data_IF_716193623457
#
_entry.id   IF_716193623457
#
_cell.length_a   1.000
_cell.length_b   1.000
_cell.length_c   1.000
_cell.angle_alpha   90.00
_cell.angle_beta   90.00
_cell.angle_gamma   90.00
#
_symmetry.space_group_name_H-M   'P 1'
#
loop_
_entity.id
_entity.type
_entity.pdbx_description
1 polymer ?
#
# COMPACT_ATOMS: atom_id res chain seq x y z
N UNK A 1 2.51 26.05 -15.94
CA UNK A 1 1.78 25.81 -14.49
C UNK A 1 2.39 24.73 -13.74
N UNK A 2 2.74 24.76 -11.80
CA UNK A 2 3.29 23.76 -11.18
C UNK A 2 2.03 23.08 -11.44
N UNK A 3 2.44 21.67 -11.40
CA UNK A 3 1.70 20.11 -11.81
C UNK A 3 0.88 20.48 -10.10
N UNK A 4 -0.52 20.38 -10.26
CA UNK A 4 -1.07 20.20 -8.83
C UNK A 4 -1.99 18.65 -9.07
N UNK A 5 -2.25 18.05 -8.26
CA UNK A 5 -3.30 17.33 -8.07
C UNK A 5 -4.43 18.16 -7.89
N UNK A 6 -5.65 17.17 -8.67
CA UNK A 6 -7.08 17.80 -8.45
C UNK A 6 -8.19 18.13 -7.07
N UNK A 7 -8.00 18.97 -6.55
CA UNK A 7 -8.94 18.95 -5.46
C UNK A 7 -10.65 18.02 -5.53
N UNK A 8 -10.74 18.10 -6.88
CA UNK A 8 -12.43 16.96 -6.79
C UNK A 8 -11.95 15.93 -6.76
N UNK A 9 -11.10 15.42 -7.34
CA UNK A 9 -10.00 14.12 -7.23
C UNK A 9 -10.12 13.43 -5.98
N UNK A 10 -9.24 14.45 -5.33
CA UNK A 10 -9.25 14.20 -3.52
C UNK A 10 -10.85 14.01 -2.91
N UNK A 11 -11.92 15.53 -3.02
CA UNK A 11 -13.11 15.07 -2.72
C UNK A 11 -13.92 13.63 -3.20
N UNK A 12 -13.79 13.43 -4.61
CA UNK A 12 -14.34 12.34 -4.87
C UNK A 12 -14.02 10.90 -4.09
N UNK A 13 -12.51 10.66 -4.12
CA UNK A 13 -12.35 9.69 -3.38
C UNK A 13 -12.72 9.56 -1.74
N UNK A 14 -12.44 10.82 -1.36
CA UNK A 14 -12.72 10.55 0.15
C UNK A 14 -14.40 10.72 0.04
N UNK A 15 -15.49 11.07 -0.57
CA UNK A 15 -16.69 10.34 -0.37
C UNK A 15 -16.58 9.11 -0.52
N UNK A 16 -16.49 8.56 -1.40
CA UNK A 16 -16.69 7.29 -1.79
C UNK A 16 -16.17 6.49 -0.88
N UNK A 17 -15.03 6.97 0.15
CA UNK A 17 -14.52 5.78 0.82
C UNK A 17 -15.71 6.29 2.22
N UNK A 18 -15.67 7.26 2.73
CA UNK A 18 -16.74 7.55 4.04
C UNK A 18 -18.29 7.33 3.68
N UNK A 19 -18.29 6.84 2.44
CA UNK A 19 -19.83 6.79 2.15
C UNK A 19 -20.18 5.16 1.64
N UNK A 20 -19.20 4.47 1.58
CA UNK A 20 -18.95 3.08 1.33
C UNK A 20 -19.66 3.10 -0.47
N UNK A 21 -20.03 3.46 -0.75
CA UNK A 21 -20.48 3.72 -2.20
C UNK A 21 -20.35 2.43 -2.94
N UNK A 22 -19.34 2.05 -3.13
CA UNK A 22 -18.78 0.90 -3.71
C UNK A 22 -17.79 -0.17 -3.39
N UNK A 23 -17.54 -1.45 -3.98
CA UNK A 23 -16.94 -2.67 -3.19
C UNK A 23 -15.46 -2.10 -3.08
N UNK A 24 -15.22 -2.36 -1.99
CA UNK A 24 -13.51 -2.55 -1.20
C UNK A 24 -12.49 -2.79 -2.54
N UNK A 25 -12.42 -3.52 -3.26
CA UNK A 25 -11.53 -3.81 -4.43
C UNK A 25 -11.51 -2.86 -5.43
N UNK A 26 -13.00 -1.78 -5.64
CA UNK A 26 -12.96 -1.12 -6.91
C UNK A 26 -12.15 -0.02 -5.80
N UNK A 27 -12.45 0.38 -4.88
CA UNK A 27 -11.34 1.43 -3.95
C UNK A 27 -10.45 1.29 -3.76
N UNK A 28 -9.78 0.39 -3.89
CA UNK A 28 -8.28 -0.47 -3.90
C UNK A 28 -7.66 0.01 -5.48
N UNK A 29 -8.58 -0.44 -6.20
CA UNK A 29 -7.95 -0.03 -7.80
C UNK A 29 -7.63 1.22 -7.95
N UNK A 30 -9.03 2.26 -7.33
CA UNK A 30 -9.00 3.48 -7.81
C UNK A 30 -8.12 4.14 -7.19
N UNK A 31 -7.44 3.61 -5.75
CA UNK A 31 -6.75 4.30 -5.12
C UNK A 31 -5.14 4.32 -5.25
N UNK A 32 -4.86 3.25 -6.34
CA UNK A 32 -3.50 2.95 -7.09
C UNK A 32 -2.67 3.84 -8.34
N UNK A 33 -2.27 4.83 -7.50
CA UNK A 33 -1.29 5.54 -8.52
C UNK A 33 -0.43 4.62 -9.80
N UNK A 34 -0.88 5.15 -10.95
CA UNK A 34 0.03 3.94 -11.97
C UNK A 34 1.35 4.23 -11.98
N UNK A 35 2.05 3.07 -12.25
CA UNK A 35 4.14 2.35 -12.25
C UNK A 35 4.36 3.45 -13.00
N UNK A 36 5.46 3.78 -12.26
CA UNK A 36 6.35 4.46 -13.02
C UNK A 36 6.80 3.81 -14.61
N UNK A 37 7.39 2.59 -14.99
CA UNK A 37 6.99 1.71 -16.38
C UNK A 37 5.39 2.03 -17.07
N UNK A 38 4.41 1.86 -16.37
CA UNK A 38 3.37 2.17 -17.11
C UNK A 38 3.56 3.55 -17.69
N UNK A 39 3.89 4.58 -16.76
CA UNK A 39 3.94 5.87 -17.08
C UNK A 39 5.03 6.81 -18.35
N UNK A 40 6.01 5.62 -17.76
CA UNK A 40 7.31 5.61 -18.48
C UNK A 40 7.18 5.48 -20.47
N UNK A 41 6.11 4.28 -20.02
CA UNK A 41 5.53 4.21 -21.64
C UNK A 41 4.52 4.83 -22.23
N UNK A 42 4.11 5.65 -21.73
CA UNK A 42 3.04 6.53 -22.51
C UNK A 42 3.59 7.97 -22.46
N UNK A 43 4.51 8.37 -21.56
CA UNK A 43 5.04 9.53 -22.32
C UNK A 43 6.58 9.52 -23.22
N UNK A 44 5.98 10.71 -23.41
CA UNK A 44 6.93 11.34 -24.66
C UNK A 44 8.30 11.87 -24.41
N UNK A 45 8.61 12.00 -23.15
CA UNK A 45 9.68 12.70 -22.96
C UNK A 45 10.88 11.55 -22.37
N UNK A 46 9.97 10.37 -22.32
CA UNK A 46 10.38 9.46 -21.51
C UNK A 46 11.81 9.60 -20.51
N UNK A 47 11.52 10.58 -19.87
CA UNK A 47 12.20 11.18 -18.62
C UNK A 47 12.12 10.37 -17.11
N UNK A 48 12.10 8.86 -17.24
CA UNK A 48 11.87 7.81 -15.80
C UNK A 48 12.16 8.92 -14.70
N UNK A 49 13.51 10.10 -14.14
CA UNK A 49 13.77 10.69 -12.96
C UNK A 49 12.23 11.68 -12.94
N UNK A 50 11.88 12.28 -13.92
CA UNK A 50 10.98 13.22 -13.84
C UNK A 50 9.27 12.45 -13.52
N UNK A 51 9.25 11.49 -14.08
CA UNK A 51 8.07 10.31 -13.88
C UNK A 51 8.07 10.04 -12.40
N UNK A 52 9.07 9.37 -12.32
CA UNK A 52 9.27 9.22 -10.92
C UNK A 52 8.88 9.72 -9.43
N UNK A 53 9.67 11.32 -10.02
CA UNK A 53 9.31 12.05 -8.58
C UNK A 53 7.62 13.02 -8.82
N UNK A 54 7.47 12.88 -10.15
CA UNK A 54 5.61 13.33 -10.16
C UNK A 54 4.84 12.48 -9.47
N UNK A 55 5.30 11.10 -10.01
CA UNK A 55 4.52 9.61 -9.25
C UNK A 55 4.27 9.66 -7.59
N UNK A 56 5.88 10.11 -6.79
CA UNK A 56 5.91 10.41 -5.61
C UNK A 56 5.10 11.64 -5.31
N UNK A 57 5.19 12.45 -6.11
CA UNK A 57 4.49 13.97 -5.59
C UNK A 57 3.12 13.47 -5.30
N UNK A 58 2.55 12.59 -5.89
CA UNK A 58 0.86 12.31 -6.61
C UNK A 58 0.61 11.27 -5.14
N UNK A 59 1.39 10.45 -5.35
CA UNK A 59 1.54 9.34 -3.82
C UNK A 59 0.74 10.69 -2.66
N UNK A 60 1.82 11.34 -2.62
CA UNK A 60 2.00 11.99 -1.03
C UNK A 60 1.09 12.76 -1.27
N UNK A 61 0.47 13.60 -2.31
CA UNK A 61 -0.80 14.37 -1.71
C UNK A 61 -2.16 13.80 -1.63
N UNK A 62 -2.03 12.38 -2.42
CA UNK A 62 -3.68 11.58 -2.37
C UNK A 62 -3.43 11.34 -0.54
N UNK A 63 -2.11 10.80 -0.35
CA UNK A 63 -1.99 9.82 0.99
C UNK A 63 -2.42 10.87 2.57
N UNK A 64 -1.75 12.39 2.23
CA UNK A 64 -1.98 13.46 3.35
C UNK A 64 -3.60 13.66 3.36
N UNK A 65 -3.57 13.78 2.34
CA UNK A 65 -5.31 14.44 1.59
C UNK A 65 -6.32 13.25 2.56
N UNK A 66 -5.90 12.19 2.39
CA UNK A 66 -6.84 10.98 3.21
C UNK A 66 -6.48 10.41 4.11
N UNK A 67 -5.35 10.87 4.81
CA UNK A 67 -4.85 10.43 5.68
C UNK A 67 -5.55 9.79 6.66
N UNK A 68 -6.89 10.12 7.46
CA UNK A 68 -7.41 10.03 8.41
C UNK A 68 -8.05 8.12 7.89
N UNK A 69 -8.93 8.49 6.89
CA UNK A 69 -9.79 7.75 6.39
C UNK A 69 -8.64 6.55 5.90
N UNK A 70 -7.15 6.30 5.01
CA UNK A 70 -6.38 5.34 4.82
C UNK A 70 -6.14 5.05 5.91
N UNK A 71 -5.40 5.88 7.53
CA UNK A 71 -5.20 5.27 8.84
C UNK A 71 -6.85 3.99 9.16
N UNK A 72 -7.60 4.28 9.26
CA UNK A 72 -8.60 4.15 9.48
C UNK A 72 -8.84 2.86 8.80
N UNK A 73 -8.79 2.87 7.30
CA UNK A 73 -9.02 1.12 6.91
C UNK A 73 -7.68 0.31 7.28
N UNK A 74 -6.31 1.12 7.19
CA UNK A 74 -5.51 0.24 7.51
C UNK A 74 -5.06 -0.30 8.96
N UNK A 75 -5.72 0.40 9.82
CA UNK A 75 -5.76 -0.15 11.49
C UNK A 75 -7.30 -1.12 12.01
N UNK A 76 -8.07 -0.66 10.80
CA UNK A 76 -9.37 -1.52 11.13
C UNK A 76 -10.15 -2.46 10.87
N UNK A 77 -9.89 -2.33 9.16
CA UNK A 77 -10.67 -3.32 8.26
C UNK A 77 -10.31 -4.28 8.30
N UNK A 78 -11.02 -5.49 8.55
CA UNK A 78 -11.11 -6.64 9.09
C UNK A 78 -10.00 -7.38 9.78
N UNK A 79 -9.53 -6.57 10.66
CA UNK A 79 -8.25 -6.78 11.81
C UNK A 79 -8.15 -7.95 12.20
N UNK A 80 -9.31 -8.32 12.70
CA UNK A 80 -10.05 -9.88 12.90
C UNK A 80 -10.55 -10.77 12.65
N UNK A 81 -11.08 -10.61 10.79
CA UNK A 81 -11.60 -11.21 10.59
C UNK A 81 -10.95 -12.61 10.06
N UNK A 82 -11.61 -14.26 10.33
CA UNK A 82 -11.07 -15.44 9.74
C UNK A 82 -10.40 -15.10 8.29
N UNK A 83 -9.30 -15.74 7.94
CA UNK A 83 -8.96 -15.88 6.75
C UNK A 83 -9.99 -16.17 5.72
N UNK A 84 -10.34 -15.76 4.18
CA UNK A 84 -11.17 -15.97 3.38
C UNK A 84 -10.84 -15.98 2.04
N UNK A 85 -11.10 -16.78 0.98
CA UNK A 85 -10.55 -16.77 -0.15
C UNK A 85 -11.84 -16.42 -1.20
N UNK A 86 -12.67 -16.12 -0.52
CA UNK A 86 -13.96 -15.12 -0.97
C UNK A 86 -13.66 -13.99 -1.58
N UNK A 87 -14.16 -13.23 -2.62
CA UNK A 87 -14.34 -11.97 -3.48
C UNK A 87 -14.54 -10.95 -2.61
N UNK A 88 -15.34 -10.64 -1.25
CA UNK A 88 -15.48 -9.99 -0.77
C UNK A 88 -14.33 -9.41 0.69
N UNK A 89 -13.75 -10.97 0.92
CA UNK A 89 -12.81 -10.68 2.04
C UNK A 89 -11.40 -10.30 1.18
N UNK A 90 -11.19 -10.80 -0.09
CA UNK A 90 -10.29 -10.92 -1.02
C UNK A 90 -9.76 -9.11 -1.21
N UNK A 91 -11.30 -8.28 -1.46
CA UNK A 91 -11.54 -6.85 -1.84
C UNK A 91 -10.99 -6.20 -0.52
N UNK A 92 -11.37 -6.43 0.72
CA UNK A 92 -10.98 -6.14 1.99
C UNK A 92 -9.47 -5.50 2.06
N UNK A 93 -8.98 -6.88 2.05
CA UNK A 93 -7.03 -7.40 2.38
C UNK A 93 -6.80 -6.50 0.93
N UNK A 94 -7.20 -6.28 0.20
CA UNK A 94 -6.61 -5.18 -0.90
C UNK A 94 -6.55 -3.46 -0.69
N UNK A 95 -7.62 -3.23 -0.66
CA UNK A 95 -8.14 -1.83 0.53
C UNK A 95 -7.31 -1.63 1.51
N UNK A 96 -7.06 -2.55 2.19
CA UNK A 96 -6.71 -2.81 3.61
C UNK A 96 -4.76 -2.28 3.67
N UNK A 97 -4.13 -2.93 2.58
CA UNK A 97 -2.89 -3.16 1.70
C UNK A 97 -2.62 -2.43 1.27
N UNK A 98 -3.61 -1.49 0.07
CA UNK A 98 -3.20 -0.50 -0.78
C UNK A 98 -2.97 0.95 0.38
N UNK A 99 -4.18 0.98 1.42
CA UNK A 99 -4.17 2.10 2.49
C UNK A 99 -2.44 2.05 2.89
N UNK A 100 -2.11 0.84 3.67
CA UNK A 100 -1.13 0.88 4.48
C UNK A 100 0.22 1.24 3.09
N UNK A 101 0.14 0.98 2.28
CA UNK A 101 1.47 1.14 1.11
C UNK A 101 1.33 2.65 0.75
N UNK A 102 0.12 3.69 0.55
CA UNK A 102 0.31 5.08 0.32
C UNK A 102 0.77 5.43 2.06
N UNK A 103 0.10 5.23 3.30
CA UNK A 103 0.63 5.65 4.12
C UNK A 103 2.16 5.74 4.50
N UNK A 104 2.57 4.49 4.36
CA UNK A 104 4.17 4.38 4.05
C UNK A 104 5.26 5.17 3.13
N UNK A 105 4.32 5.41 1.91
CA UNK A 105 5.34 6.29 0.72
C UNK A 105 4.79 7.86 1.13
N UNK A 106 4.16 8.16 2.30
CA UNK A 106 4.11 9.10 2.62
C UNK A 106 4.82 9.88 3.57
N UNK A 107 5.14 8.87 4.02
CA UNK A 107 5.85 8.93 5.73
C UNK A 107 5.37 9.59 6.54
N UNK A 108 3.67 9.30 6.73
CA UNK A 108 2.65 9.08 7.94
C UNK A 108 3.00 8.19 9.28
N UNK A 109 3.21 9.29 10.23
CA UNK A 109 4.22 8.56 11.35
C UNK A 109 3.30 7.50 12.08
N UNK A 110 2.34 7.06 12.11
CA UNK A 110 1.68 6.00 12.07
C UNK A 110 1.77 4.56 11.28
N UNK A 111 2.61 5.08 9.93
CA UNK A 111 2.93 4.02 8.94
C UNK A 111 3.70 2.27 9.51
N UNK A 112 4.28 3.37 10.60
CA UNK A 112 5.36 2.15 11.27
C UNK A 112 5.22 1.02 11.81
N UNK A 113 4.35 1.91 13.06
CA UNK A 113 3.64 1.11 13.91
C UNK A 113 2.17 -0.16 13.33
N UNK A 114 1.33 0.55 12.13
CA UNK A 114 0.34 -0.24 11.59
C UNK A 114 0.93 -1.23 10.34
N UNK A 115 2.82 -0.97 10.05
CA UNK A 115 3.10 -1.98 9.35
C UNK A 115 3.34 -3.70 10.05
N UNK A 116 4.07 -3.43 11.10
CA UNK A 116 5.21 -4.15 11.52
C UNK A 116 3.63 -4.79 12.50
N UNK A 117 2.68 -4.30 12.90
CA UNK A 117 1.35 -4.60 13.49
C UNK A 117 0.28 -5.87 12.92
N UNK A 118 0.46 -5.19 11.73
CA UNK A 118 -0.07 -5.76 10.80
C UNK A 118 1.29 -7.25 10.03
N UNK A 119 2.44 -7.08 9.82
CA UNK A 119 3.48 -8.26 10.02
C UNK A 119 3.41 -9.37 10.68
N UNK A 120 3.13 -8.64 11.78
CA UNK A 120 3.49 -9.63 13.00
C UNK A 120 2.32 -10.30 13.70
N UNK A 121 1.01 -9.70 13.10
CA UNK A 121 -0.65 -10.39 13.85
C UNK A 121 -1.22 -11.07 12.11
N UNK A 122 -0.64 -10.70 10.93
CA UNK A 122 -1.22 -11.48 9.84
C UNK A 122 -1.43 -13.03 9.74
N UNK A 123 -1.99 -13.40 9.55
CA UNK A 123 -2.41 -14.88 9.31
C UNK A 123 -2.59 -15.96 8.42
N UNK A 124 -1.94 -14.41 7.39
CA UNK A 124 -2.07 -15.37 6.06
C UNK A 124 -0.81 -14.45 5.04
N UNK A 125 -0.14 -15.09 4.18
CA UNK A 125 0.95 -14.24 3.54
C UNK A 125 0.30 -13.13 2.58
N UNK A 126 -0.63 -12.89 2.13
CA UNK A 126 -1.12 -11.40 1.16
C UNK A 126 -0.64 -10.33 2.05
N UNK A 127 -1.19 -10.72 3.24
CA UNK A 127 -1.28 -9.45 4.39
C UNK A 127 0.10 -9.21 4.79
N UNK A 128 0.95 -10.29 5.32
CA UNK A 128 2.11 -10.34 5.96
C UNK A 128 2.99 -9.65 4.84
N UNK A 129 2.70 -10.04 3.36
CA UNK A 129 3.98 -10.20 2.60
C UNK A 129 3.70 -7.86 2.21
N UNK A 130 2.24 -7.61 2.45
CA UNK A 130 1.99 -6.49 1.71
C UNK A 130 2.98 -5.22 3.02
N UNK A 131 2.50 -5.45 4.38
CA UNK A 131 3.11 -4.90 5.38
C UNK A 131 4.59 -4.96 5.23
N UNK A 132 4.94 -6.32 4.78
CA UNK A 132 6.98 -6.03 4.66
C UNK A 132 7.28 -5.21 3.34
N UNK A 133 6.35 -5.17 2.60
CA UNK A 133 6.59 -3.95 1.59
C UNK A 133 6.83 -2.49 2.15
N UNK A 134 5.68 -2.01 3.11
CA UNK A 134 5.39 -1.03 3.57
C UNK A 134 6.27 -0.77 4.85
N UNK A 135 7.11 -1.47 5.32
CA UNK A 135 8.40 -1.23 6.17
C UNK A 135 9.60 -1.22 5.46
N UNK A 136 9.42 -1.95 4.06
CA UNK A 136 10.79 -0.97 3.47
C UNK A 136 10.86 -0.09 2.31
N UNK A 137 9.43 0.59 2.44
CA UNK A 137 9.19 1.72 1.49
C UNK A 137 9.31 2.81 2.78
N UNK A 138 9.40 2.44 4.14
CA UNK A 138 9.51 3.33 5.29
C UNK A 138 10.96 3.35 5.38
N UNK A 139 11.80 2.45 5.43
CA UNK A 139 13.40 2.18 5.55
C UNK A 139 13.71 2.64 7.06
N UNK A 140 13.26 2.09 8.17
CA UNK A 140 13.57 1.62 9.20
C UNK A 140 14.91 0.82 9.47
N UNK A 141 15.60 0.76 9.01
CA UNK A 141 16.77 -0.60 8.75
C UNK A 141 16.71 -1.48 9.40
N UNK A 142 16.78 -1.18 10.96
CA UNK A 142 17.27 -2.54 11.60
C UNK A 142 15.34 -3.24 11.98
N UNK A 143 14.45 -2.50 11.96
CA UNK A 143 12.72 -3.16 12.17
C UNK A 143 12.78 -3.82 10.61
N UNK A 144 13.22 -3.05 9.66
CA UNK A 144 12.73 -3.78 8.03
C UNK A 144 13.82 -5.26 7.79
N UNK A 145 15.03 -5.20 8.53
CA UNK A 145 16.03 -5.91 8.40
C UNK A 145 15.62 -7.01 9.04
N UNK A 146 15.00 -6.87 10.58
CA UNK A 146 14.21 -7.98 11.55
C UNK A 146 12.92 -8.30 10.59
N UNK A 147 12.42 -7.67 10.32
CA UNK A 147 10.79 -8.05 9.44
C UNK A 147 11.80 -9.25 8.34
N UNK A 148 12.46 -8.84 7.50
CA UNK A 148 12.73 -9.21 6.28
C UNK A 148 13.71 -10.53 6.68
N UNK A 149 14.38 -10.90 7.81
CA UNK A 149 14.84 -12.11 8.61
C UNK A 149 13.56 -13.20 8.96
N UNK A 150 13.13 -12.48 9.59
CA UNK A 150 11.44 -13.63 10.02
C UNK A 150 10.54 -13.86 9.35
N UNK A 151 10.44 -12.72 7.75
CA UNK A 151 9.99 -13.35 6.68
C UNK A 151 10.81 -14.60 5.93
N UNK A 152 11.62 -14.56 6.02
CA UNK A 152 12.43 -15.51 5.12
C UNK A 152 12.53 -17.05 5.99
N UNK A 153 12.56 -16.86 7.15
CA UNK A 153 12.48 -18.17 8.14
C UNK A 153 11.36 -18.74 8.69
N UNK A 154 9.83 -17.66 8.12
CA UNK A 154 8.80 -18.16 8.18
C UNK A 154 8.51 -19.31 6.48
N UNK A 155 8.95 -18.33 5.36
CA UNK A 155 8.38 -18.84 4.44
C UNK A 155 9.26 -19.58 3.72
N UNK A 156 10.67 -19.70 3.99
CA UNK A 156 12.03 -20.33 3.03
C UNK A 156 11.40 -22.07 2.29
N UNK A 157 10.65 -22.68 3.03
CA UNK A 157 10.24 -24.08 2.45
C UNK A 157 9.41 -23.94 1.26
N UNK A 158 8.85 -22.39 0.87
CA UNK A 158 7.53 -22.27 -0.45
C UNK A 158 8.42 -21.77 -1.43
N UNK A 159 8.84 -22.05 -2.26
CA UNK A 159 9.84 -21.67 -3.08
C UNK A 159 9.08 -20.52 -3.76
N UNK A 160 7.81 -20.30 -4.22
CA UNK A 160 7.31 -19.00 -4.48
C UNK A 160 7.49 -17.74 -3.73
N UNK A 161 6.97 -17.91 -2.70
CA UNK A 161 7.25 -17.19 -1.66
C UNK A 161 8.51 -16.39 -1.49
N UNK A 162 9.12 -17.37 -1.20
CA UNK A 162 11.32 -16.59 -1.24
C UNK A 162 11.36 -16.14 -2.78
N UNK A 163 10.78 -16.39 -3.81
CA UNK A 163 10.98 -16.12 -5.23
C UNK A 163 10.52 -14.43 -4.91
N UNK A 164 9.45 -14.29 -3.91
CA UNK A 164 8.82 -12.75 -3.85
C UNK A 164 9.43 -11.62 -3.02
N UNK A 165 10.25 -12.79 -2.18
CA UNK A 165 11.36 -12.41 -0.60
C UNK A 165 12.54 -11.77 -1.49
N UNK A 166 12.71 -12.33 -2.84
CA UNK A 166 13.73 -11.66 -3.60
C UNK A 166 13.55 -10.90 -4.12
N UNK A 167 12.49 -10.78 -4.86
CA UNK A 167 11.68 -9.02 -5.58
C UNK A 167 11.75 -8.38 -4.67
N UNK A 168 11.91 -7.93 -3.66
CA UNK A 168 11.91 -6.81 -2.46
C UNK A 168 12.83 -6.46 -2.03
N UNK A 169 14.43 -7.50 -2.51
CA UNK A 169 15.53 -6.75 -1.84
C UNK A 169 16.10 -5.81 -3.44
#
# INVERSE_FOLDING_TARGET
>A
AAFRVSEYWLEALSVIIDQQLIEPAVIAYMLQVPSVSYLHDRSPQHDVLAIYAAREKVVKVLAHSLENQLTTIACCYDANAAYQVDAASIGRRALRNTALLLLAHAGVPSASELALGQFRSANNMTDQLAALKALIVIDESDITAEALDEFYQQWRHEALVVNQWFSLQ
#
